data_IF_156112380097
#
_entry.id   IF_156112380097
#
_cell.length_a   1.000
_cell.length_b   1.000
_cell.length_c   1.000
_cell.angle_alpha   90.00
_cell.angle_beta   90.00
_cell.angle_gamma   90.00
#
_symmetry.space_group_name_H-M   'P 1'
#
loop_
_entity.id
_entity.type
_entity.pdbx_description
1 polymer ?
#
# COMPACT_ATOMS: atom_id res chain seq x y z
N UNK A 1 6.87 15.41 -0.15
CA UNK A 1 8.72 14.57 -1.13
C UNK A 1 9.17 15.63 -2.03
N UNK A 2 10.46 15.44 -1.48
CA UNK A 2 11.13 16.69 -2.57
C UNK A 2 11.81 16.07 -3.91
N UNK A 3 11.60 16.80 -4.87
CA UNK A 3 12.08 16.53 -6.28
C UNK A 3 13.17 15.32 -6.31
N UNK A 4 14.32 14.96 -5.73
CA UNK A 4 14.96 14.00 -5.78
C UNK A 4 14.57 13.07 -4.91
N UNK A 5 13.36 12.72 -4.40
CA UNK A 5 13.28 11.21 -3.98
C UNK A 5 12.16 10.90 -5.44
N UNK A 6 11.62 11.73 -5.76
CA UNK A 6 10.66 11.50 -7.39
C UNK A 6 11.75 10.49 -8.21
N UNK A 7 12.64 11.37 -8.54
CA UNK A 7 14.19 11.01 -9.66
C UNK A 7 14.37 9.81 -9.17
N UNK A 8 14.71 9.59 -7.82
CA UNK A 8 15.38 8.34 -7.31
C UNK A 8 14.35 7.46 -7.45
N UNK A 9 13.08 7.44 -7.14
CA UNK A 9 12.28 5.97 -7.42
C UNK A 9 12.03 5.99 -8.56
N UNK A 10 11.91 6.76 -9.74
CA UNK A 10 11.98 6.53 -11.11
C UNK A 10 12.85 6.18 -11.69
N UNK A 11 14.27 6.29 -11.20
CA UNK A 11 15.42 5.47 -11.61
C UNK A 11 14.78 4.18 -11.14
N UNK A 12 14.64 3.45 -9.98
CA UNK A 12 14.24 2.47 -9.39
C UNK A 12 13.30 1.40 -10.41
N UNK A 13 12.69 2.20 -10.33
CA UNK A 13 11.60 1.78 -11.45
C UNK A 13 11.85 1.38 -12.21
N UNK A 14 13.01 2.40 -13.02
CA UNK A 14 13.52 1.81 -14.62
C UNK A 14 14.34 0.88 -14.31
N UNK A 15 15.00 0.46 -13.67
CA UNK A 15 15.97 -0.32 -12.91
C UNK A 15 15.36 -2.12 -12.79
N UNK A 16 14.57 -1.82 -12.29
CA UNK A 16 13.61 -3.07 -11.76
C UNK A 16 12.76 -3.47 -12.82
N UNK A 17 12.30 -3.11 -13.78
CA UNK A 17 11.04 -3.61 -14.90
C UNK A 17 9.62 -3.77 -14.58
N UNK A 18 9.45 -3.85 -15.40
CA UNK A 18 7.24 -4.25 -15.20
C UNK A 18 7.61 -5.76 -14.60
N UNK A 19 6.57 -5.75 -13.82
CA UNK A 19 5.79 -6.54 -13.29
C UNK A 19 5.34 -7.75 -14.11
N UNK A 20 5.69 -9.00 -14.07
CA UNK A 20 4.85 -10.34 -14.82
C UNK A 20 3.83 -10.22 -14.56
N UNK A 21 2.87 -10.32 -15.33
CA UNK A 21 1.20 -11.05 -14.79
C UNK A 21 1.14 -11.86 -14.04
N UNK A 22 2.02 -13.26 -14.11
CA UNK A 22 1.89 -14.27 -12.85
C UNK A 22 2.50 -13.50 -11.31
N UNK A 23 3.13 -12.30 -11.38
CA UNK A 23 3.94 -11.82 -10.45
C UNK A 23 2.50 -11.31 -9.66
N UNK A 24 1.30 -11.15 -10.00
CA UNK A 24 0.72 -9.74 -9.44
C UNK A 24 0.40 -10.58 -8.28
N UNK A 25 0.46 -10.22 -7.01
CA UNK A 25 -0.16 -10.54 -6.05
C UNK A 25 0.25 -9.56 -4.73
N UNK A 26 -0.28 -10.40 -3.47
CA UNK A 26 0.11 -9.51 -1.85
C UNK A 26 1.22 -9.44 -1.47
N UNK A 27 1.63 -8.45 -0.88
CA UNK A 27 2.82 -8.30 -0.40
C UNK A 27 2.73 -9.64 0.14
N UNK A 28 4.48 -10.68 0.39
CA UNK A 28 4.32 -11.69 1.28
C UNK A 28 3.92 -11.95 2.41
N UNK A 29 3.88 -11.07 3.24
CA UNK A 29 3.43 -10.95 4.59
C UNK A 29 2.13 -11.08 4.74
N UNK A 30 1.21 -10.70 3.58
CA UNK A 30 -0.69 -10.55 3.91
C UNK A 30 -0.74 -11.74 3.18
N UNK A 31 -0.13 -12.86 2.65
CA UNK A 31 -0.45 -13.92 1.82
C UNK A 31 -1.34 -14.88 2.67
N UNK A 32 -0.83 -15.22 3.79
CA UNK A 32 -1.92 -15.93 4.99
C UNK A 32 -2.79 -15.61 5.02
N UNK A 33 -3.01 -14.34 5.00
CA UNK A 33 -4.35 -13.73 5.58
C UNK A 33 -5.09 -13.06 3.97
N UNK A 34 -4.78 -13.48 2.71
CA UNK A 34 -5.65 -13.41 1.35
C UNK A 34 -7.39 -13.72 1.34
N UNK A 35 -7.70 -14.65 2.22
CA UNK A 35 -9.69 -14.90 2.93
C UNK A 35 -9.90 -13.85 3.40
N UNK A 36 -9.73 -12.92 4.28
CA UNK A 36 -9.91 -11.58 4.99
C UNK A 36 -10.39 -10.71 4.17
N UNK A 37 -9.76 -10.53 2.55
CA UNK A 37 -9.73 -9.42 2.28
C UNK A 37 -11.25 -9.38 1.69
N UNK A 38 -11.78 -8.48 1.25
CA UNK A 38 -12.97 -8.63 0.47
C UNK A 38 -13.24 -8.98 -1.24
N UNK A 39 -13.80 -8.97 -1.63
CA UNK A 39 -14.09 -9.61 -2.79
C UNK A 39 -14.78 -8.67 -3.81
N UNK A 40 -15.32 -7.72 -2.77
CA UNK A 40 -15.95 -6.18 -3.50
C UNK A 40 -15.82 -5.36 -2.92
N UNK A 41 -16.10 -4.01 -3.92
CA UNK A 41 -16.32 -2.71 -2.88
C UNK A 41 -14.94 -1.38 -3.35
N UNK A 42 -14.42 -0.84 -2.48
CA UNK A 42 -13.19 -0.31 -2.92
C UNK A 42 -12.17 -0.21 -2.14
N UNK A 43 -11.15 -0.18 -2.96
CA UNK A 43 -9.81 -0.28 -2.21
C UNK A 43 -8.75 0.71 -2.79
N UNK A 44 -8.37 0.82 -1.90
CA UNK A 44 -7.06 2.04 -1.46
C UNK A 44 -5.49 1.83 -1.21
N UNK A 45 -4.47 2.17 -2.47
CA UNK A 45 -3.02 1.51 -2.40
C UNK A 45 -1.97 2.64 -2.27
N UNK A 46 -1.30 3.18 -1.59
CA UNK A 46 -0.59 4.29 -1.17
C UNK A 46 0.06 3.89 -1.51
N UNK A 47 1.41 4.50 -2.42
CA UNK A 47 2.65 4.32 -2.73
C UNK A 47 2.79 2.95 -3.67
N UNK A 48 1.92 2.56 -4.42
CA UNK A 48 1.78 1.23 -5.26
C UNK A 48 2.52 1.04 -6.07
N UNK A 49 4.01 1.78 -6.37
CA UNK A 49 4.80 1.19 -7.42
C UNK A 49 4.31 0.86 -8.38
N UNK A 50 5.17 -1.23 -9.18
CA UNK A 50 4.61 -0.63 -9.83
C UNK A 50 3.05 -1.79 -10.51
N UNK A 51 2.11 -1.66 -9.41
CA UNK A 51 0.85 -1.69 -9.35
C UNK A 51 0.65 -3.85 -8.59
N UNK A 52 1.21 -4.08 -8.58
CA UNK A 52 1.25 -5.86 -7.81
C UNK A 52 0.14 -5.79 -7.15
N UNK A 53 0.30 -5.68 -6.21
CA UNK A 53 -0.80 -5.49 -4.79
C UNK A 53 -2.20 -4.81 -5.59
N UNK A 54 -2.35 -3.52 -6.08
CA UNK A 54 -3.37 -2.85 -6.85
C UNK A 54 -4.23 -3.61 -7.51
N UNK A 55 -3.16 -4.52 -8.27
CA UNK A 55 -3.86 -5.36 -9.54
C UNK A 55 -4.37 -6.65 -9.24
N UNK A 56 -3.55 -7.12 -8.03
CA UNK A 56 -4.31 -8.11 -7.13
C UNK A 56 -5.90 -7.82 -6.64
N UNK A 57 -6.05 -6.74 -5.61
CA UNK A 57 -7.03 -6.47 -5.43
C UNK A 57 -8.12 -6.24 -6.02
N UNK A 58 -7.76 -5.64 -7.41
CA UNK A 58 -9.03 -5.34 -8.70
C UNK A 58 -8.70 -7.30 -9.05
N UNK A 59 -8.04 -7.99 -9.25
CA UNK A 59 -8.53 -9.14 -9.27
C UNK A 59 -9.52 -9.83 -8.62
N UNK A 60 -9.45 -9.49 -7.39
CA UNK A 60 -10.46 -10.36 -6.44
C UNK A 60 -11.68 -9.37 -6.35
N UNK A 61 -12.15 -8.34 -7.47
CA UNK A 61 -12.89 -7.78 -7.60
C UNK A 61 -13.54 -6.01 -6.76
N UNK A 62 -12.28 -5.86 -6.26
CA UNK A 62 -12.41 -4.23 -5.76
C UNK A 62 -12.60 -3.32 -6.95
N UNK A 63 -12.87 -1.90 -7.04
CA UNK A 63 -12.33 -1.02 -8.08
C UNK A 63 -11.01 -0.61 -6.49
N UNK A 64 -10.30 -0.23 -7.13
CA UNK A 64 -9.03 0.29 -6.58
C UNK A 64 -8.48 1.84 -7.43
N UNK A 65 -8.19 2.68 -6.36
CA UNK A 65 -7.36 3.68 -6.64
C UNK A 65 -6.34 3.88 -6.04
N UNK A 66 -5.04 3.47 -6.80
CA UNK A 66 -3.93 3.69 -6.18
C UNK A 66 -3.10 4.48 -6.71
N UNK A 67 -1.99 5.36 -6.03
CA UNK A 67 -1.15 6.79 -6.41
C UNK A 67 0.31 6.13 -5.66
N UNK A 68 1.29 6.43 -6.49
CA UNK A 68 2.62 6.72 -6.19
C UNK A 68 3.62 8.02 -6.76
N UNK A 69 4.09 8.64 -6.51
CA UNK A 69 5.18 9.85 -6.81
C UNK A 69 5.62 9.69 -7.77
N UNK A 70 6.59 8.56 -8.47
CA UNK A 70 6.94 8.35 -9.58
C UNK A 70 6.12 8.18 -10.81
N UNK A 71 5.71 8.80 -11.51
CA UNK A 71 5.27 8.83 -13.08
C UNK A 71 5.62 7.21 -14.34
N UNK A 72 7.27 7.03 -13.57
CA UNK A 72 7.27 5.54 -14.59
C UNK A 72 6.19 4.48 -13.13
N UNK A 73 6.34 4.35 -12.10
CA UNK A 73 5.97 3.26 -11.90
C UNK A 73 4.32 3.45 -11.66
N UNK A 74 3.79 4.72 -12.08
CA UNK A 74 2.53 4.36 -12.68
C UNK A 74 1.77 4.03 -13.82
N UNK A 75 2.68 4.38 -14.88
CA UNK A 75 2.74 4.06 -16.45
C UNK A 75 3.10 2.43 -16.24
N UNK A 76 3.78 2.02 -15.53
CA UNK A 76 3.82 0.98 -15.26
C UNK A 76 2.97 -0.24 -14.98
N UNK A 77 2.07 0.58 -13.83
CA UNK A 77 0.97 -0.36 -12.90
C UNK A 77 -0.11 -0.25 -13.78
N UNK A 78 -0.53 0.64 -14.68
CA UNK A 78 -1.23 0.84 -15.72
C UNK A 78 -1.01 -0.30 -17.04
N UNK A 79 0.35 -0.45 -17.24
CA UNK A 79 0.08 -1.10 -18.08
C UNK A 79 -0.13 -2.70 -17.58
N UNK A 80 0.57 -3.02 -16.38
CA UNK A 80 -0.14 -4.15 -15.74
C UNK A 80 -1.31 -4.59 -15.50
N UNK A 81 -2.31 -3.61 -15.32
CA UNK A 81 -3.65 -3.65 -15.18
C UNK A 81 -4.41 -4.16 -16.47
N UNK A 82 -3.80 -3.49 -17.55
CA UNK A 82 -4.02 -3.36 -19.04
C UNK A 82 -3.95 -4.93 -19.59
N UNK A 83 -2.74 -5.24 -19.27
CA UNK A 83 -2.71 -6.47 -19.69
C UNK A 83 -3.10 -7.98 -18.70
N UNK A 84 -3.63 -7.46 -17.58
CA UNK A 84 -4.29 -8.19 -16.76
C UNK A 84 -5.91 -8.55 -16.98
N UNK A 85 -6.06 -7.34 -18.00
CA UNK A 85 -7.63 -7.27 -18.58
C UNK A 85 -8.12 -6.52 -17.25
N UNK A 86 -7.52 -5.83 -16.10
CA UNK A 86 -8.28 -4.83 -15.41
C UNK A 86 -8.15 -3.59 -15.16
N UNK A 87 -8.29 -2.92 -16.20
CA UNK A 87 -8.04 -1.62 -16.08
C UNK A 87 -9.32 -0.95 -16.15
N UNK A 88 -10.22 -1.45 -16.35
CA UNK A 88 -11.52 -0.35 -16.03
C UNK A 88 -11.85 -0.71 -14.33
N UNK A 89 -10.78 -1.80 -13.99
CA UNK A 89 -11.14 -1.95 -12.06
C UNK A 89 -10.07 -1.05 -11.50
N UNK A 90 -9.10 -0.13 -11.83
CA UNK A 90 -8.39 0.32 -11.37
C UNK A 90 -7.78 1.51 -11.81
N UNK A 91 -7.83 2.30 -11.10
CA UNK A 91 -7.21 4.28 -11.26
C UNK A 91 -6.36 4.16 -10.40
N UNK A 92 -5.03 4.99 -11.31
CA UNK A 92 -3.83 5.04 -10.87
C UNK A 92 -3.39 6.57 -11.07
N UNK A 93 -2.83 7.13 -10.32
CA UNK A 93 -2.76 8.89 -9.67
C UNK A 93 -1.35 8.84 -9.70
N UNK A 94 -0.69 9.91 -10.43
CA UNK A 94 0.88 10.22 -9.72
C UNK A 94 0.23 11.41 -8.93
N UNK A 95 0.92 11.38 -7.59
CA UNK A 95 0.55 11.83 -6.17
C UNK A 95 1.92 11.78 -5.31
N UNK A 96 2.23 13.26 -4.78
CA UNK A 96 2.97 13.62 -3.98
C UNK A 96 2.39 13.67 -2.84
N UNK A 97 2.13 12.09 -1.61
CA UNK A 97 1.37 12.26 -0.13
C UNK A 97 1.84 13.02 1.44
N UNK A 98 3.21 13.84 0.22
CA UNK A 98 3.53 15.00 1.25
C UNK A 98 2.16 16.41 1.32
N UNK A 99 1.31 16.26 0.29
CA UNK A 99 0.37 16.91 0.24
C UNK A 99 -0.80 16.44 1.31
N UNK A 100 -1.06 14.64 1.89
CA UNK A 100 -1.72 14.62 2.84
C UNK A 100 -2.66 13.56 1.63
N UNK A 101 -3.70 12.38 2.29
CA UNK A 101 -4.38 11.75 1.46
C UNK A 101 -5.56 12.71 1.01
N UNK A 102 -5.63 12.52 -0.15
CA UNK A 102 -7.01 13.23 -1.08
C UNK A 102 -8.00 12.63 -0.25
N UNK A 103 -9.04 13.68 -0.21
CA UNK A 103 -10.67 13.01 -0.27
C UNK A 103 -10.95 11.64 -1.12
N UNK A 104 -12.06 11.23 -0.95
CA UNK A 104 -12.68 10.32 -1.45
C UNK A 104 -13.63 9.67 -0.84
N UNK A 105 -14.03 8.18 -1.47
CA UNK A 105 -15.15 6.78 -1.13
C UNK A 105 -14.84 6.54 0.33
N UNK A 106 -14.77 5.94 1.14
CA UNK A 106 -14.66 5.05 1.84
C UNK A 106 -14.19 3.88 1.57
N UNK A 107 -12.94 3.35 2.02
CA UNK A 107 -11.89 2.23 1.43
C UNK A 107 -12.83 1.23 2.19
N UNK A 108 -13.01 -0.23 1.59
CA UNK A 108 -12.91 -1.51 2.36
C UNK A 108 -11.55 -2.21 2.52
N UNK A 109 -10.75 -1.58 1.93
CA UNK A 109 -9.10 -2.34 2.17
C UNK A 109 -8.19 -0.86 1.82
N UNK A 110 -7.38 -0.81 2.44
CA UNK A 110 -6.24 0.15 2.51
C UNK A 110 -4.77 -0.51 2.67
N UNK A 111 -4.69 -0.54 1.70
CA UNK A 111 -3.14 -1.25 1.33
C UNK A 111 -1.53 -0.02 1.18
N UNK A 112 -1.11 -0.52 1.91
CA UNK A 112 0.47 0.66 2.31
C UNK A 112 1.63 -0.56 2.63
N UNK A 113 2.61 -0.56 1.09
CA UNK A 113 3.70 -1.65 1.38
C UNK A 113 4.90 -1.11 1.37
N UNK A 114 6.01 -0.76 2.55
CA UNK A 114 7.18 -0.53 2.25
C UNK A 114 7.34 1.32 2.41
N UNK A 115 6.18 1.98 2.62
CA UNK A 115 6.11 2.84 2.51
C UNK A 115 5.93 3.49 4.18
N UNK A 116 5.90 4.43 4.19
CA UNK A 116 5.76 5.37 5.81
C UNK A 116 5.50 6.62 6.37
N UNK A 117 4.64 7.09 6.59
CA UNK A 117 4.49 8.67 6.71
C UNK A 117 3.39 8.78 8.11
N UNK A 118 3.60 9.34 9.07
CA UNK A 118 3.50 9.28 10.32
C UNK A 118 2.59 10.03 10.40
N UNK A 119 2.01 11.57 9.31
CA UNK A 119 0.90 12.09 8.87
C UNK A 119 -0.03 12.19 8.24
N UNK A 120 -0.04 10.46 7.91
CA UNK A 120 -1.22 10.10 7.00
C UNK A 120 -1.75 9.17 7.98
N UNK A 121 -1.63 8.66 9.25
CA UNK A 121 -1.76 8.05 10.25
C UNK A 121 -3.70 8.03 10.67
N UNK A 122 -3.81 8.92 10.80
CA UNK A 122 -5.25 9.56 11.24
C UNK A 122 -6.01 9.54 10.15
N UNK A 123 -5.45 9.85 9.01
CA UNK A 123 -6.57 9.82 7.62
C UNK A 123 -6.87 8.94 7.21
N UNK A 124 -6.00 7.62 6.75
CA UNK A 124 -6.06 6.27 6.59
C UNK A 124 -6.50 5.66 7.24
N UNK A 125 -6.44 5.69 8.85
CA UNK A 125 -8.03 5.17 10.19
C UNK A 125 -9.51 5.78 9.49
N UNK A 126 -9.56 7.27 8.89
CA UNK A 126 -10.75 8.03 8.96
C UNK A 126 -11.17 7.55 7.43
N UNK A 127 -10.20 7.28 6.42
CA UNK A 127 -10.96 6.73 5.55
C UNK A 127 -11.34 5.64 5.28
N UNK A 128 -11.14 4.17 5.57
CA UNK A 128 -12.31 2.77 6.27
C UNK A 128 -13.36 2.93 6.41
N UNK A 129 -14.10 2.28 5.08
CA UNK A 129 -15.13 1.70 5.58
C UNK A 129 -15.41 1.41 7.41
N UNK A 130 -16.78 1.04 7.99
CA UNK A 130 -16.65 0.18 8.79
C UNK A 130 -16.44 -1.52 8.42
N UNK A 131 -15.74 -1.99 9.37
CA UNK A 131 -14.98 -3.21 8.99
C UNK A 131 -14.08 -3.47 7.77
N UNK A 132 -13.67 -2.10 7.46
CA UNK A 132 -12.54 -1.87 6.48
C UNK A 132 -11.14 -2.52 7.37
N UNK A 133 -10.61 -2.42 6.30
CA UNK A 133 -9.43 -3.79 6.64
C UNK A 133 -7.87 -2.57 6.45
N UNK A 134 -6.96 -2.55 7.01
CA UNK A 134 -5.64 -1.78 6.74
C UNK A 134 -4.93 -2.79 6.74
N UNK A 135 -3.94 -2.93 5.95
CA UNK A 135 -3.01 -4.20 5.51
C UNK A 135 -1.48 -3.03 5.43
N UNK A 136 -0.99 -3.06 5.94
CA UNK A 136 0.51 -2.20 6.30
C UNK A 136 1.82 -2.65 6.63
N UNK A 137 2.87 -2.10 5.63
CA UNK A 137 4.22 -3.41 6.18
C UNK A 137 4.88 -1.63 5.75
N UNK A 138 6.12 -1.40 6.28
CA UNK A 138 7.18 -1.10 6.60
C UNK A 138 8.54 -0.93 6.82
N UNK A 139 9.38 -0.96 6.43
CA UNK A 139 10.63 -0.90 6.98
C UNK A 139 10.94 -0.72 8.70
N UNK A 140 11.56 -1.51 9.44
CA UNK A 140 12.25 -1.25 10.89
C UNK A 140 13.16 -1.12 11.20
N UNK A 141 13.16 -0.61 12.72
CA UNK A 141 14.27 -1.10 13.24
C UNK A 141 14.88 -1.91 13.81
N UNK A 142 13.61 -2.90 14.23
CA UNK A 142 13.83 -4.14 14.56
C UNK A 142 14.98 -5.28 13.80
N UNK A 143 15.95 -5.42 14.24
CA UNK A 143 16.50 -6.45 13.32
C UNK A 143 17.35 -5.75 12.42
N UNK A 144 17.62 -4.20 12.56
CA UNK A 144 18.09 -3.36 11.38
C UNK A 144 18.73 -2.20 12.33
N UNK A 145 19.59 -1.43 11.36
CA UNK A 145 20.16 -0.42 11.73
C UNK A 145 18.93 0.68 11.74
N UNK A 146 19.34 1.45 12.59
CA UNK A 146 18.23 3.07 13.22
C UNK A 146 18.35 3.96 11.44
N UNK A 147 16.89 4.51 10.89
CA UNK A 147 17.16 5.03 9.54
C UNK A 147 15.60 5.90 9.26
N UNK A 148 15.90 6.81 8.62
CA UNK A 148 14.80 7.83 8.28
C UNK A 148 13.42 7.35 7.77
N UNK A 149 13.54 6.23 7.38
CA UNK A 149 12.24 5.82 6.75
C UNK A 149 11.91 4.09 7.22
N UNK A 150 12.32 4.32 8.45
CA UNK A 150 12.61 2.72 9.59
C UNK A 150 10.89 3.26 10.60
N UNK A 151 10.36 2.97 10.86
CA UNK A 151 9.21 2.78 12.15
C UNK A 151 10.31 1.92 13.03
N UNK A 152 9.88 2.96 14.49
CA UNK A 152 10.32 2.27 15.54
C UNK A 152 9.52 1.44 16.27
N UNK A 153 10.42 0.56 17.28
CA UNK A 153 10.08 -0.39 17.63
C UNK A 153 8.66 -0.23 18.29
N UNK A 154 7.98 -1.18 17.73
CA UNK A 154 5.78 -1.10 18.48
C UNK A 154 5.41 -0.08 17.93
N UNK A 155 5.70 0.68 16.83
CA UNK A 155 5.42 1.86 16.13
C UNK A 155 3.89 1.64 15.76
N UNK A 156 3.83 0.52 14.81
CA UNK A 156 2.14 0.45 13.88
C UNK A 156 1.47 -0.14 14.77
N UNK A 157 1.65 -0.74 15.77
CA UNK A 157 0.58 -1.40 16.81
C UNK A 157 0.06 -0.02 17.85
N UNK A 158 1.43 1.08 18.34
CA UNK A 158 0.50 2.42 18.83
C UNK A 158 0.22 3.27 17.99
N UNK A 159 0.37 3.23 16.30
CA UNK A 159 -0.40 4.47 15.71
C UNK A 159 -1.59 3.59 14.92
N UNK A 160 -1.94 2.53 15.05
CA UNK A 160 -2.83 1.83 14.43
C UNK A 160 -3.75 1.44 15.73
N UNK A 161 -3.63 1.76 17.37
CA UNK A 161 -4.20 1.18 17.84
C UNK A 161 -5.92 1.29 18.55
N UNK A 162 -6.52 2.31 17.65
CA UNK A 162 -7.79 2.52 17.01
C UNK A 162 -8.70 1.04 16.57
N UNK A 163 -7.99 0.51 15.72
CA UNK A 163 -8.32 -0.56 14.80
C UNK A 163 -8.16 -1.68 15.63
N UNK A 164 -8.98 -3.33 15.41
CA UNK A 164 -9.08 -4.13 16.01
C UNK A 164 -7.85 -5.11 15.11
N UNK A 165 -6.71 -5.23 15.80
CA UNK A 165 -5.29 -5.94 15.24
C UNK A 165 -5.81 -7.46 15.37
N UNK A 166 -5.77 -7.67 13.67
CA UNK A 166 -6.16 -9.01 13.57
C UNK A 166 -4.88 -9.68 13.28
N UNK A 167 -3.67 -9.41 12.90
CA UNK A 167 -2.93 -9.53 13.00
C UNK A 167 -1.66 -8.43 12.63
N UNK A 168 -0.33 -9.07 13.53
CA UNK A 168 0.91 -7.88 13.69
C UNK A 168 2.11 -8.75 13.50
N UNK A 169 3.19 -8.24 13.45
CA UNK A 169 4.69 -8.81 13.44
C UNK A 169 6.02 -7.78 12.98
N UNK A 170 6.89 -7.64 14.01
CA UNK A 170 7.74 -6.90 13.44
C UNK A 170 9.18 -7.94 14.45
N UNK A 171 9.97 -7.99 13.20
CA UNK A 171 11.39 -8.89 12.99
C UNK A 171 11.75 -8.61 11.70
N UNK A 172 12.97 -8.82 11.47
CA UNK A 172 14.50 -8.94 10.33
C UNK A 172 14.42 -7.12 9.66
N UNK A 173 13.90 -6.81 10.13
CA UNK A 173 13.91 -5.36 9.41
C UNK A 173 12.64 -4.84 9.02
N UNK A 174 11.29 -5.23 8.78
CA UNK A 174 9.96 -4.97 8.51
C UNK A 174 9.09 -5.34 9.82
N UNK A 175 8.34 -4.20 10.16
CA UNK A 175 7.36 -4.35 10.82
C UNK A 175 5.57 -4.32 9.82
N UNK A 176 4.88 -5.20 10.16
CA UNK A 176 3.34 -5.43 9.48
C UNK A 176 2.33 -5.21 10.59
N UNK A 177 1.35 -4.58 10.18
CA UNK A 177 0.17 -4.83 10.84
C UNK A 177 -1.05 -4.67 10.07
N UNK A 178 -2.04 -6.00 10.30
CA UNK A 178 -3.50 -6.06 9.70
C UNK A 178 -4.58 -5.86 10.65
N UNK A 179 -5.42 -4.65 10.59
CA UNK A 179 -6.27 -4.00 11.37
C UNK A 179 -7.74 -4.21 10.74
N UNK A 180 -8.68 -4.02 11.36
CA UNK A 180 -9.93 -3.99 11.33
C UNK A 180 -10.47 -2.42 11.79
N UNK A 181 -11.39 -1.63 10.93
CA UNK A 181 -12.35 -0.96 11.62
C UNK A 181 -13.23 -1.23 12.16
N UNK A 182 -13.71 -0.79 13.45
CA UNK A 182 -14.71 -1.53 14.49
C UNK A 182 -16.22 -0.58 13.58
#
# INVERSE_FOLDING_TARGET
MVAEDRTRWDRRHRERGSVPAGDVALPPVFRPYTSLFPTEGHAVELACGAGAAAVWLARRGLHVWACDVSPVAIAEATELAVRCRLGERCTFSVLDLDDGLPPGDPANVMLCNKFRDRRLDDAMVGRLAPQGILAISVLSEVGASPGPFRARPGELLQAFGALEVIAADEADGEAWLLGRRR
#
